data_IF_256355344310
#
_entry.id   IF_256355344310
#
_cell.length_a   1.000
_cell.length_b   1.000
_cell.length_c   1.000
_cell.angle_alpha   90.00
_cell.angle_beta   90.00
_cell.angle_gamma   90.00
#
_symmetry.space_group_name_H-M   'P 1'
#
loop_
_entity.id
_entity.type
_entity.pdbx_description
1 polymer ?
#
# COMPACT_ATOMS: atom_id res chain seq x y z
N UNK A 1 1.24 -9.04 -15.23
CA UNK A 1 1.62 -8.65 -16.18
C UNK A 1 1.06 -8.86 -17.12
N UNK A 2 1.30 -7.76 -18.34
CA UNK A 2 0.04 -7.47 -19.40
C UNK A 2 -1.11 -6.35 -18.83
N UNK A 3 -1.21 -5.62 -17.82
CA UNK A 3 -2.24 -5.13 -17.00
C UNK A 3 -3.48 -5.10 -18.04
N UNK A 4 -4.46 -6.07 -17.93
CA UNK A 4 -5.70 -6.78 -18.29
C UNK A 4 -6.85 -5.97 -18.09
N UNK A 5 -6.82 -5.49 -16.90
CA UNK A 5 -8.14 -4.41 -16.90
C UNK A 5 -7.42 -3.04 -17.27
N UNK A 6 -6.42 -2.60 -17.48
CA UNK A 6 -5.63 -1.57 -17.96
C UNK A 6 -5.83 -0.24 -17.05
N UNK A 7 -5.71 -0.62 -15.82
CA UNK A 7 -5.34 0.51 -14.38
C UNK A 7 -4.30 1.51 -14.70
N UNK A 8 -4.71 2.65 -15.08
CA UNK A 8 -3.50 3.46 -15.17
C UNK A 8 -3.55 5.05 -13.69
N UNK A 9 -4.33 4.66 -13.09
CA UNK A 9 -4.52 5.17 -12.07
C UNK A 9 -5.44 4.71 -10.59
N UNK A 10 -5.34 5.73 -9.51
CA UNK A 10 -6.10 5.50 -8.20
C UNK A 10 -7.62 5.47 -9.04
N UNK A 11 -8.20 6.27 -9.65
CA UNK A 11 -9.67 6.37 -10.41
C UNK A 11 -10.05 4.66 -10.55
N UNK A 12 -9.38 4.13 -11.49
CA UNK A 12 -9.76 2.50 -12.34
C UNK A 12 -9.89 2.03 -11.20
N UNK A 13 -9.18 2.03 -9.54
CA UNK A 13 -9.33 1.00 -8.62
C UNK A 13 -11.35 1.21 -8.20
N UNK A 14 -12.09 1.98 -8.54
CA UNK A 14 -13.31 2.13 -8.08
C UNK A 14 -14.16 1.46 -9.30
N UNK A 15 -13.70 0.71 -10.67
CA UNK A 15 -14.09 0.75 -11.18
C UNK A 15 -14.65 -0.91 -10.74
N UNK A 16 -16.15 -1.68 -11.45
CA UNK A 16 -16.65 -2.61 -11.05
C UNK A 16 -15.95 -4.01 -10.93
N UNK A 17 -15.16 -3.40 -12.56
CA UNK A 17 -14.62 -5.02 -12.81
C UNK A 17 -13.10 -5.35 -12.26
N UNK A 18 -13.02 -4.56 -11.43
CA UNK A 18 -11.11 -4.49 -10.87
C UNK A 18 -11.40 -4.62 -9.37
N UNK A 19 -10.94 -5.68 -9.31
CA UNK A 19 -10.38 -6.26 -7.81
C UNK A 19 -9.74 -5.66 -7.09
N UNK A 20 -9.64 -5.63 -6.12
CA UNK A 20 -8.69 -4.55 -5.20
C UNK A 20 -8.18 -4.88 -3.72
N UNK A 21 -6.84 -4.55 -3.70
CA UNK A 21 -6.22 -5.84 -2.58
C UNK A 21 -6.04 -4.21 -1.74
N UNK A 22 -6.45 -3.73 -0.59
CA UNK A 22 -6.42 -2.79 -0.02
C UNK A 22 -5.64 -2.73 1.72
N UNK A 23 -4.70 -2.08 1.90
CA UNK A 23 -3.77 -2.37 3.25
C UNK A 23 -5.15 -1.91 4.61
N UNK A 24 -5.08 -2.65 4.72
CA UNK A 24 -6.08 -2.54 6.37
C UNK A 24 -6.26 -1.04 7.22
N UNK A 25 -6.96 -0.03 7.08
CA UNK A 25 -6.96 0.98 7.91
C UNK A 25 -7.03 1.04 9.05
N UNK A 26 -7.59 0.05 9.69
CA UNK A 26 -7.61 -0.03 11.07
C UNK A 26 -6.38 -0.60 11.97
N UNK A 27 -5.40 -0.76 11.22
CA UNK A 27 -4.24 -1.64 12.08
C UNK A 27 -2.76 -1.36 10.98
N UNK A 28 -3.21 -0.68 9.52
CA UNK A 28 -1.86 -0.78 8.69
C UNK A 28 -1.82 1.00 8.91
N UNK A 29 -1.08 1.05 9.18
CA UNK A 29 -0.43 3.10 9.12
C UNK A 29 -0.30 3.26 7.90
N UNK A 30 -0.28 2.56 6.28
CA UNK A 30 -0.55 3.13 4.79
C UNK A 30 -2.11 3.17 4.85
N UNK A 31 -2.62 2.51 5.01
CA UNK A 31 -3.90 2.35 4.71
C UNK A 31 -5.12 3.65 5.03
N UNK A 32 -4.86 4.45 6.12
CA UNK A 32 -5.32 5.92 5.95
C UNK A 32 -4.61 6.71 4.87
N UNK A 33 -3.55 6.50 4.64
CA UNK A 33 -2.74 7.41 3.51
C UNK A 33 -3.06 6.97 1.86
N UNK A 34 -3.41 5.79 1.79
CA UNK A 34 -4.42 5.67 0.87
C UNK A 34 -5.50 5.89 0.74
N UNK A 35 -6.38 5.95 1.65
CA UNK A 35 -8.22 6.57 1.45
C UNK A 35 -7.63 8.42 1.14
N UNK A 36 -6.53 8.83 2.37
CA UNK A 36 -6.27 9.99 1.55
C UNK A 36 -5.80 10.36 0.41
N UNK A 37 -5.53 9.56 -0.18
CA UNK A 37 -4.83 9.78 -1.73
C UNK A 37 -6.29 9.39 -2.69
N UNK A 38 -7.04 8.67 -2.66
CA UNK A 38 -8.46 8.00 -2.96
C UNK A 38 -9.38 9.36 -3.04
N UNK A 39 -9.33 10.17 -1.93
CA UNK A 39 -10.15 11.49 -1.72
C UNK A 39 -9.33 12.48 -2.85
N UNK A 40 -8.09 13.13 -2.95
CA UNK A 40 -7.57 13.54 -3.69
C UNK A 40 -7.23 13.26 -5.10
N UNK A 41 -7.42 12.20 -5.66
CA UNK A 41 -7.89 11.73 -6.67
C UNK A 41 -9.38 11.69 -7.68
N UNK A 42 -10.20 11.04 -6.43
CA UNK A 42 -12.08 11.37 -6.95
C UNK A 42 -12.76 11.51 -6.03
N UNK A 43 -12.34 12.34 -4.96
CA UNK A 43 -13.55 12.37 -4.24
C UNK A 43 -13.57 11.32 -2.78
N UNK A 44 -14.82 12.17 -1.82
CA UNK A 44 -15.36 11.17 -0.89
C UNK A 44 -15.94 10.10 -1.91
N UNK A 45 -16.51 10.28 -2.73
CA UNK A 45 -17.23 8.95 -4.07
C UNK A 45 -16.26 8.33 -4.14
N UNK A 46 -15.24 8.16 -4.54
CA UNK A 46 -14.04 7.23 -5.01
C UNK A 46 -13.88 6.47 -3.59
N UNK A 47 -13.65 7.14 -2.63
CA UNK A 47 -13.20 6.92 -1.34
C UNK A 47 -14.20 5.93 -0.68
N UNK A 48 -15.38 5.97 -1.12
CA UNK A 48 -16.31 4.97 -0.30
C UNK A 48 -16.79 4.29 -1.52
N UNK A 49 -16.77 4.29 -2.43
CA UNK A 49 -16.47 3.44 -3.74
C UNK A 49 -16.17 2.11 -3.72
N UNK A 50 -14.57 2.33 -3.17
CA UNK A 50 -13.12 1.13 -2.82
C UNK A 50 -13.43 0.90 -1.89
N UNK A 51 -13.74 1.54 -0.23
CA UNK A 51 -13.36 1.53 0.77
C UNK A 51 -14.75 0.67 1.52
N UNK A 52 -16.34 1.38 1.21
CA UNK A 52 -17.45 0.78 1.94
C UNK A 52 -17.97 -0.49 0.76
N UNK A 53 -18.67 0.12 -0.64
CA UNK A 53 -19.32 -0.29 -1.53
C UNK A 53 -18.35 -1.58 -1.90
N UNK A 54 -17.29 -1.27 -2.51
CA UNK A 54 -16.09 -2.69 -2.85
C UNK A 54 -15.91 -3.70 -1.41
N UNK A 55 -16.16 -3.19 -0.35
CA UNK A 55 -15.63 -4.26 0.57
C UNK A 55 -16.77 -4.90 0.90
N UNK A 56 -18.15 -4.53 1.04
CA UNK A 56 -19.73 -5.25 1.10
C UNK A 56 -19.75 -6.27 0.06
N UNK A 57 -19.19 -5.57 -1.35
CA UNK A 57 -19.51 -6.71 -2.58
C UNK A 57 -17.86 -7.62 -2.76
N UNK A 58 -17.61 -7.95 -1.51
CA UNK A 58 -16.28 -8.79 -1.57
C UNK A 58 -14.97 -8.78 -3.13
N UNK A 59 -15.24 -7.16 -3.79
CA UNK A 59 -14.34 -6.76 -5.08
C UNK A 59 -13.21 -5.74 -4.46
N UNK A 60 -13.15 -5.67 -3.31
CA UNK A 60 -12.31 -5.01 -2.08
C UNK A 60 -11.74 -5.95 -1.01
N UNK A 61 -10.80 -6.25 -1.21
CA UNK A 61 -10.16 -7.20 -0.18
C UNK A 61 -9.25 -6.11 1.25
N UNK A 62 -9.51 -5.98 1.96
CA UNK A 62 -8.60 -5.57 3.02
C UNK A 62 -7.79 -7.17 3.77
N UNK A 63 -6.63 -6.45 4.04
CA UNK A 63 -5.33 -7.19 4.45
C UNK A 63 -5.61 -7.52 5.63
N UNK A 64 -5.34 -8.92 5.98
CA UNK A 64 -5.80 -9.16 7.73
C UNK A 64 -4.65 -9.54 7.80
N UNK A 65 -3.08 -9.53 8.09
CA UNK A 65 -2.15 -9.67 8.17
C UNK A 65 -1.19 -8.60 8.37
N UNK A 66 -1.11 -8.05 6.64
CA UNK A 66 -0.36 -6.81 6.17
C UNK A 66 -0.29 -6.63 5.24
N UNK A 67 -0.19 -5.86 4.37
CA UNK A 67 -0.21 -5.13 2.96
C UNK A 67 0.91 -5.74 2.02
N UNK A 68 1.79 -6.64 2.65
CA UNK A 68 2.37 -7.76 2.11
C UNK A 68 1.99 -8.92 1.51
N UNK A 69 0.63 -9.10 1.42
CA UNK A 69 -0.31 -10.10 1.61
C UNK A 69 -0.46 -9.65 -0.01
N UNK A 70 -0.16 -8.29 -0.65
CA UNK A 70 -0.66 -8.01 -1.68
C UNK A 70 -0.18 -8.48 -3.33
N UNK A 71 1.37 -8.48 -2.94
CA UNK A 71 1.62 -8.78 -4.33
C UNK A 71 1.17 -10.78 -4.36
N UNK A 72 1.40 -11.17 -3.14
CA UNK A 72 0.72 -12.62 -3.60
C UNK A 72 -0.69 -12.97 -4.08
N UNK A 73 -1.59 -12.09 -3.79
CA UNK A 73 -3.05 -11.54 -4.00
C UNK A 73 -2.89 -11.54 -5.62
N UNK A 74 -2.02 -10.67 -6.22
CA UNK A 74 -2.10 -9.92 -7.40
C UNK A 74 -1.62 -11.57 -8.72
N UNK A 75 -0.36 -11.90 -7.72
CA UNK A 75 0.21 -12.77 -8.52
C UNK A 75 -1.09 -14.30 -8.77
N UNK A 76 -1.56 -14.88 -7.25
CA UNK A 76 -2.77 -15.77 -7.89
C UNK A 76 -4.06 -15.53 -8.36
N UNK A 77 -3.97 -14.44 -8.93
CA UNK A 77 -4.89 -13.91 -9.98
C UNK A 77 -6.29 -13.62 -8.80
N UNK A 78 -6.14 -13.44 -7.64
CA UNK A 78 -7.11 -12.63 -6.56
C UNK A 78 -7.32 -11.46 -5.89
N UNK A 79 -6.10 -10.71 -6.79
CA UNK A 79 -6.65 -9.12 -6.87
C UNK A 79 -6.35 -8.89 -8.71
N UNK A 80 -6.55 -7.72 -8.59
CA UNK A 80 -6.31 -7.31 -10.12
C UNK A 80 -5.41 -5.84 -10.26
N UNK A 81 -5.66 -5.41 -8.63
CA UNK A 81 -4.85 -4.29 -8.63
C UNK A 81 -4.53 -3.69 -6.84
N UNK A 82 -3.77 -2.57 -6.19
CA UNK A 82 -3.32 -2.66 -4.99
C UNK A 82 -2.46 -1.48 -5.43
N UNK A 83 -2.90 -0.52 -4.18
CA UNK A 83 -2.17 0.26 -3.59
C UNK A 83 -1.24 -0.02 -2.94
N UNK A 84 0.32 0.19 -2.44
CA UNK A 84 1.64 -0.06 -2.03
C UNK A 84 2.37 1.05 -1.69
N UNK A 85 3.47 0.76 -0.79
CA UNK A 85 4.85 1.96 -1.03
C UNK A 85 5.13 1.45 -2.55
N UNK A 86 6.00 2.40 -2.77
CA UNK A 86 6.18 2.51 -3.94
C UNK A 86 7.60 1.61 -3.91
N UNK A 87 8.50 0.89 -2.98
CA UNK A 87 9.64 0.31 -2.83
C UNK A 87 8.93 -1.24 -2.70
N UNK A 88 7.65 -1.67 -2.18
CA UNK A 88 7.07 -2.91 -2.46
C UNK A 88 6.84 -3.25 -3.90
N UNK A 89 6.08 -2.30 -4.71
CA UNK A 89 5.94 -2.83 -6.45
C UNK A 89 7.06 -3.08 -6.78
N UNK A 90 8.19 -2.14 -6.54
CA UNK A 90 9.70 -2.26 -7.43
C UNK A 90 10.02 -3.39 -6.89
N UNK A 91 10.33 -3.98 -5.64
CA UNK A 91 11.03 -5.28 -5.23
C UNK A 91 10.22 -6.14 -5.97
N UNK A 92 9.17 -6.04 -5.94
CA UNK A 92 8.43 -7.54 -6.45
C UNK A 92 8.65 -7.57 -8.29
N UNK A 93 8.93 -6.07 -9.17
CA UNK A 93 9.81 -6.06 -10.46
C UNK A 93 10.96 -6.63 -10.20
N UNK A 94 11.97 -5.97 -9.43
CA UNK A 94 13.28 -6.49 -9.26
C UNK A 94 13.69 -7.83 -8.99
N UNK A 95 12.72 -8.52 -8.51
CA UNK A 95 12.49 -10.53 -8.26
C UNK A 95 12.06 -10.84 -9.00
N UNK A 96 11.52 -10.07 -10.00
CA UNK A 96 11.07 -11.40 -11.72
C UNK A 96 9.78 -11.50 -11.84
N UNK A 97 8.81 -11.21 -10.36
CA UNK A 97 7.61 -11.14 -10.32
C UNK A 97 6.86 -10.25 -11.49
N UNK A 98 5.66 -11.11 -11.81
CA UNK A 98 5.14 -10.54 -13.18
C UNK A 98 4.02 -9.81 -12.62
N UNK A 99 4.25 -8.29 -12.18
CA UNK A 99 3.50 -7.43 -11.50
C UNK A 99 3.87 -6.07 -12.76
N UNK A 100 3.29 -5.16 -12.80
CA UNK A 100 3.51 -3.43 -13.03
C UNK A 100 3.34 -2.70 -11.94
N UNK A 101 4.03 -2.07 -11.91
CA UNK A 101 4.09 -0.26 -10.96
C UNK A 101 3.48 0.36 -12.42
N UNK A 102 2.62 1.05 -11.21
CA UNK A 102 1.61 2.36 -11.81
C UNK A 102 2.05 3.31 -10.88
N UNK A 103 2.61 4.51 -11.09
CA UNK A 103 2.92 5.43 -10.39
C UNK A 103 1.67 6.49 -10.18
N UNK A 104 1.71 6.74 -9.04
CA UNK A 104 0.62 7.88 -8.71
C UNK A 104 1.13 9.65 -9.00
N UNK A 105 0.14 10.17 -9.38
CA UNK A 105 0.70 11.51 -9.78
C UNK A 105 0.95 12.09 -8.68
N UNK A 106 1.90 13.17 -8.59
CA UNK A 106 2.87 14.14 -7.48
C UNK A 106 1.28 14.73 -6.31
N UNK A 107 0.40 15.23 -7.19
CA UNK A 107 -1.09 15.29 -6.82
C UNK A 107 -1.84 15.00 -6.23
N UNK A 108 -2.11 13.57 -6.32
CA UNK A 108 -2.71 12.70 -5.50
C UNK A 108 -2.11 11.98 -4.40
N UNK A 109 -0.43 11.51 -4.60
CA UNK A 109 0.28 10.94 -4.25
C UNK A 109 0.28 11.88 -2.58
N UNK A 110 0.89 10.45 -1.43
CA UNK A 110 0.68 10.75 0.28
C UNK A 110 2.40 10.51 0.48
N UNK A 111 3.01 12.06 0.78
CA UNK A 111 4.77 11.30 1.22
C UNK A 111 4.18 10.97 2.72
N UNK A 112 5.02 9.61 3.30
CA UNK A 112 4.71 9.30 4.37
C UNK A 112 6.22 9.73 5.40
N UNK A 113 6.52 9.74 6.11
CA UNK A 113 7.77 10.14 7.10
C UNK A 113 8.04 8.49 8.09
N UNK A 114 9.38 8.32 7.77
CA UNK A 114 9.56 7.04 8.53
C UNK A 114 10.34 7.43 10.19
N UNK A 115 10.04 7.03 11.06
CA UNK A 115 10.23 8.04 12.23
C UNK A 115 10.99 6.47 13.25
N UNK A 116 12.24 6.61 13.14
CA UNK A 116 12.82 5.66 14.75
C UNK A 116 12.90 6.25 15.41
N UNK A 117 12.48 5.70 16.83
CA UNK A 117 12.71 5.95 18.17
C UNK A 117 13.36 5.20 18.96
N UNK A 118 14.57 5.73 19.88
CA UNK A 118 14.81 4.89 21.19
C UNK A 118 13.71 4.46 22.00
N UNK A 119 13.46 3.48 22.48
CA UNK A 119 12.70 3.19 23.65
C UNK A 119 13.24 3.81 25.00
N UNK A 120 12.64 4.30 25.77
CA UNK A 120 13.24 4.89 27.43
C UNK A 120 13.67 3.83 28.50
N UNK A 121 12.85 2.46 28.36
CA UNK A 121 13.81 1.39 29.23
C UNK A 121 14.19 -0.01 28.08
N UNK A 122 14.75 0.21 27.10
CA UNK A 122 15.12 -0.97 26.36
C UNK A 122 15.64 -2.18 27.18
N UNK A 123 15.41 -3.52 26.76
CA UNK A 123 15.91 -4.51 27.82
C UNK A 123 17.33 -4.58 27.48
N UNK A 124 17.93 -3.95 25.78
CA UNK A 124 19.33 -3.67 25.86
C UNK A 124 19.92 -2.71 25.79
N UNK A 125 19.92 -1.83 26.22
CA UNK A 125 20.04 -0.40 26.39
C UNK A 125 21.55 -0.35 25.38
N UNK A 126 22.38 -0.69 25.74
CA UNK A 126 23.67 -0.16 24.06
C UNK A 126 23.59 -0.38 22.93
N UNK A 127 22.78 -2.07 22.91
CA UNK A 127 22.41 -2.79 21.38
C UNK A 127 21.00 -1.55 20.78
N UNK A 128 20.77 -1.09 21.36
CA UNK A 128 19.10 -0.21 21.00
C UNK A 128 20.00 1.26 20.60
N UNK A 129 20.97 1.61 21.30
CA UNK A 129 21.97 2.72 20.83
C UNK A 129 22.38 3.10 19.52
N UNK A 130 23.24 1.69 19.74
CA UNK A 130 24.26 1.50 18.56
C UNK A 130 23.39 0.85 16.98
N UNK A 131 22.31 0.46 17.44
CA UNK A 131 21.46 -0.04 16.12
C UNK A 131 21.20 1.32 16.00
N UNK A 132 20.29 2.26 16.38
CA UNK A 132 19.70 3.89 16.14
C UNK A 132 21.14 4.63 15.53
N UNK A 133 22.23 4.21 15.87
CA UNK A 133 23.17 5.12 15.45
C UNK A 133 23.25 4.45 13.64
N UNK A 134 23.47 3.14 14.15
CA UNK A 134 23.81 2.45 12.22
C UNK A 134 22.58 3.07 11.43
N UNK A 135 21.33 2.95 11.92
CA UNK A 135 20.58 3.73 11.11
C UNK A 135 20.50 5.35 10.54
N UNK A 136 20.72 6.00 11.63
CA UNK A 136 20.87 7.68 10.95
C UNK A 136 22.23 8.04 11.09
N UNK A 137 23.16 6.61 10.21
CA UNK A 137 24.55 7.40 9.57
C UNK A 137 24.63 6.40 8.20
N UNK A 138 23.63 5.77 8.09
CA UNK A 138 23.72 5.13 6.67
C UNK A 138 21.90 5.07 6.07
N UNK A 139 21.14 6.58 6.38
CA UNK A 139 20.21 6.85 5.69
C UNK A 139 20.20 8.39 5.19
#
# INVERSE_FOLDING_TARGET
KGNPKQVKNLKDLGRKDVRVSMPNPEWEGIGKRIEEAYVKAGGETLRKTIMVDKVQDSTTFLTQIHHRQTPMRILYNQSDAAPVWYSEAFYQQLIGHPTELIEIPSAENIAATYVAGLMKAPPHPQAAKDFMRLKIHHA
#
